data_IF_588878151094
#
_entry.id   IF_588878151094
#
_cell.length_a   1.000
_cell.length_b   1.000
_cell.length_c   1.000
_cell.angle_alpha   90.00
_cell.angle_beta   90.00
_cell.angle_gamma   90.00
#
_symmetry.space_group_name_H-M   'P 1'
#
loop_
_entity.id
_entity.type
_entity.pdbx_description
1 polymer ?
#
# COMPACT_ATOMS: atom_id res chain seq x y z
N UNK A 1 -2.22 85.88 -14.42
CA UNK A 1 -1.08 85.24 -14.26
C UNK A 1 -0.56 84.51 -13.54
N UNK A 2 -0.39 85.42 -12.45
CA UNK A 2 0.45 84.72 -10.77
C UNK A 2 -0.40 82.97 -10.93
N UNK A 3 -1.97 82.68 -11.37
CA UNK A 3 -2.53 81.90 -10.55
C UNK A 3 -2.98 80.80 -11.63
N UNK A 4 -2.09 80.60 -13.21
CA UNK A 4 -1.34 80.52 -13.93
C UNK A 4 -0.22 79.40 -13.56
N UNK A 5 1.03 80.64 -13.15
CA UNK A 5 2.35 79.82 -12.84
C UNK A 5 1.95 79.08 -11.29
N UNK A 6 0.71 79.66 -10.10
CA UNK A 6 0.53 78.59 -9.05
C UNK A 6 0.62 77.29 -9.55
N UNK A 7 -0.77 77.18 -10.91
CA UNK A 7 -1.44 76.18 -11.37
C UNK A 7 -0.74 75.04 -12.02
N UNK A 8 0.32 75.33 -12.74
CA UNK A 8 1.35 74.60 -13.49
C UNK A 8 2.13 74.29 -12.24
N UNK A 9 2.72 75.08 -11.28
CA UNK A 9 3.47 74.51 -10.07
C UNK A 9 2.74 73.34 -9.34
N UNK A 10 1.84 73.52 -8.82
CA UNK A 10 0.28 72.33 -8.08
C UNK A 10 0.71 71.16 -9.27
N UNK A 11 0.64 71.21 -10.42
CA UNK A 11 0.89 69.81 -11.56
C UNK A 11 1.92 69.62 -11.07
N UNK A 12 3.10 69.99 -11.02
CA UNK A 12 4.21 69.90 -10.95
C UNK A 12 4.64 69.10 -9.34
N UNK A 13 4.46 69.39 -8.40
CA UNK A 13 3.94 68.93 -7.30
C UNK A 13 3.20 67.47 -7.06
N UNK A 14 2.07 68.04 -7.74
CA UNK A 14 1.16 66.40 -7.91
C UNK A 14 1.76 65.41 -8.43
N UNK A 15 2.72 65.60 -9.88
CA UNK A 15 3.09 64.42 -9.94
C UNK A 15 4.42 64.18 -9.32
N UNK A 16 4.79 64.86 -8.72
CA UNK A 16 6.11 64.23 -7.59
C UNK A 16 5.53 63.38 -6.85
N UNK A 17 4.45 63.77 -6.25
CA UNK A 17 3.71 63.03 -5.41
C UNK A 17 3.50 61.67 -5.54
N UNK A 18 2.30 61.70 -6.97
CA UNK A 18 2.13 60.59 -7.54
C UNK A 18 3.27 59.58 -7.61
N UNK A 19 4.39 59.76 -7.76
CA UNK A 19 5.82 58.74 -7.99
C UNK A 19 6.23 57.68 -7.03
N UNK A 20 5.28 58.16 -5.64
CA UNK A 20 5.61 57.30 -4.55
C UNK A 20 7.29 56.86 -4.12
N UNK A 21 7.89 57.72 -4.73
CA UNK A 21 9.65 58.03 -4.49
C UNK A 21 9.11 58.50 -3.16
N UNK A 22 10.83 58.62 -2.75
CA UNK A 22 10.89 59.89 -1.31
C UNK A 22 11.17 61.58 -2.33
N UNK A 23 11.16 62.48 -1.30
CA UNK A 23 11.37 63.38 -1.00
C UNK A 23 13.05 63.78 -1.45
N UNK A 24 13.42 64.24 -3.13
CA UNK A 24 14.56 65.05 -3.43
C UNK A 24 14.41 65.98 -3.59
N UNK A 25 15.78 66.87 -2.88
CA UNK A 25 16.12 68.19 -2.52
C UNK A 25 15.84 68.97 -4.17
N UNK A 26 16.16 68.57 -5.34
CA UNK A 26 15.87 68.78 -6.32
C UNK A 26 14.26 69.69 -6.96
N UNK A 27 13.30 68.79 -6.41
CA UNK A 27 12.25 69.30 -6.64
C UNK A 27 12.14 70.21 -6.44
N UNK A 28 12.65 70.79 -5.12
CA UNK A 28 11.89 72.30 -4.94
C UNK A 28 13.41 73.17 -5.85
N UNK A 29 14.28 73.20 -6.62
CA UNK A 29 15.28 73.24 -7.30
C UNK A 29 14.55 74.05 -8.72
N UNK A 30 13.93 72.49 -9.29
CA UNK A 30 13.16 72.50 -10.46
C UNK A 30 11.76 73.34 -10.59
N UNK A 31 10.94 73.20 -9.07
CA UNK A 31 9.98 74.37 -8.55
C UNK A 31 10.08 75.32 -8.86
N UNK A 32 10.95 76.04 -8.19
CA UNK A 32 11.46 77.67 -7.86
C UNK A 32 12.51 77.99 -9.30
N UNK A 33 12.63 77.11 -10.27
CA UNK A 33 13.19 77.44 -11.93
C UNK A 33 11.98 77.86 -12.64
N UNK A 34 11.35 76.53 -12.29
CA UNK A 34 9.34 76.91 -12.88
C UNK A 34 8.89 78.12 -13.06
N UNK A 35 9.55 78.64 -11.41
CA UNK A 35 8.24 79.90 -11.18
C UNK A 35 9.07 80.83 -12.02
N UNK A 36 10.72 80.75 -11.98
CA UNK A 36 11.42 82.28 -12.73
C UNK A 36 10.97 81.98 -14.42
N UNK A 37 11.21 80.79 -14.78
CA UNK A 37 11.22 80.91 -16.10
C UNK A 37 9.82 80.81 -17.08
N UNK A 38 8.67 80.74 -16.16
CA UNK A 38 7.41 81.48 -16.28
C UNK A 38 7.06 83.44 -15.82
N UNK A 39 7.76 83.87 -15.24
CA UNK A 39 7.47 85.05 -14.64
C UNK A 39 8.81 85.71 -15.48
N UNK A 40 9.79 85.18 -16.16
CA UNK A 40 10.31 85.69 -17.46
C UNK A 40 10.10 85.98 -18.88
N UNK A 41 8.63 84.91 -19.04
CA UNK A 41 8.05 84.61 -20.38
C UNK A 41 7.00 85.95 -19.95
N UNK A 42 6.87 86.72 -19.12
CA UNK A 42 5.86 88.11 -18.60
C UNK A 42 6.77 89.08 -17.98
N UNK A 43 7.93 89.10 -18.64
CA UNK A 43 8.64 90.63 -18.26
C UNK A 43 8.29 91.66 -18.58
N UNK A 44 7.55 92.02 -19.70
CA UNK A 44 6.83 92.94 -19.95
C UNK A 44 5.81 93.70 -19.25
N UNK A 45 5.43 93.14 -18.37
CA UNK A 45 4.39 93.25 -17.04
C UNK A 45 4.82 94.30 -16.21
N UNK A 46 6.40 94.39 -16.08
CA UNK A 46 6.91 95.14 -14.90
C UNK A 46 6.93 94.65 -13.55
N UNK A 47 6.80 93.27 -13.21
CA UNK A 47 6.44 92.65 -11.93
C UNK A 47 7.41 93.41 -10.72
N UNK A 48 7.11 93.69 -10.04
CA UNK A 48 7.84 94.29 -8.65
C UNK A 48 8.58 92.76 -7.72
N UNK A 49 9.62 93.00 -7.50
CA UNK A 49 10.35 92.18 -6.43
C UNK A 49 9.56 91.34 -5.92
N UNK A 50 8.99 92.27 -4.78
CA UNK A 50 7.76 91.84 -3.89
C UNK A 50 6.67 91.05 -4.20
N UNK A 51 6.48 91.19 -5.01
CA UNK A 51 5.48 90.60 -5.89
C UNK A 51 5.91 89.20 -6.77
N UNK A 52 7.04 89.11 -6.78
CA UNK A 52 7.84 87.59 -7.19
C UNK A 52 8.41 86.92 -5.62
N UNK A 53 9.05 87.44 -4.98
CA UNK A 53 9.42 86.71 -3.67
C UNK A 53 7.77 86.34 -2.97
N UNK A 54 6.74 87.20 -3.18
CA UNK A 54 5.11 86.78 -2.60
C UNK A 54 4.75 85.39 -2.99
N UNK A 55 5.25 85.33 -4.58
CA UNK A 55 4.44 84.28 -5.46
C UNK A 55 5.93 82.99 -5.13
N UNK A 56 6.78 83.55 -5.04
CA UNK A 56 7.73 82.31 -4.67
C UNK A 56 7.11 81.56 -2.87
N UNK A 57 7.32 82.59 -2.32
CA UNK A 57 7.11 81.61 -0.89
C UNK A 57 5.65 81.12 -0.90
N UNK A 58 4.45 81.60 -1.45
CA UNK A 58 2.92 80.69 -1.77
C UNK A 58 3.04 79.44 -2.25
N UNK A 59 3.94 79.52 -2.95
CA UNK A 59 4.26 77.82 -4.62
C UNK A 59 4.78 76.88 -3.35
N UNK A 60 6.60 77.41 -3.34
CA UNK A 60 7.42 76.95 -1.75
C UNK A 60 6.32 76.60 -0.63
N UNK A 61 5.67 77.34 0.00
CA UNK A 61 4.91 77.03 1.37
C UNK A 61 3.61 75.98 1.11
N UNK A 62 3.36 76.24 -0.51
CA UNK A 62 2.38 75.09 -1.04
C UNK A 62 3.18 73.78 -1.00
N UNK A 63 4.22 73.65 -1.90
CA UNK A 63 5.05 72.19 -2.06
C UNK A 63 5.82 71.48 -1.04
N UNK A 64 6.25 72.42 0.10
CA UNK A 64 6.82 71.86 1.27
C UNK A 64 6.14 71.03 1.96
N UNK A 65 4.64 71.09 2.21
CA UNK A 65 3.72 70.45 2.95
C UNK A 65 3.55 69.15 2.32
N UNK A 66 2.94 69.27 1.01
CA UNK A 66 3.06 67.91 0.25
C UNK A 66 4.40 66.88 -0.06
N UNK A 67 5.49 67.33 -0.49
CA UNK A 67 6.99 66.97 -0.18
C UNK A 67 7.18 66.27 1.22
N UNK A 68 6.91 67.25 2.18
CA UNK A 68 7.00 66.62 3.56
C UNK A 68 6.01 65.31 4.09
N UNK A 69 4.61 65.21 3.38
CA UNK A 69 3.66 64.33 3.48
C UNK A 69 3.86 63.13 2.75
N UNK A 70 4.71 63.62 1.70
CA UNK A 70 5.34 62.16 0.42
C UNK A 70 6.32 61.70 1.37
N UNK A 71 7.55 62.34 1.99
CA UNK A 71 8.85 62.08 2.58
C UNK A 71 8.31 61.07 4.38
N UNK A 72 6.99 61.45 4.73
CA UNK A 72 6.49 60.78 5.65
C UNK A 72 5.80 59.69 5.33
N UNK A 73 5.06 59.22 4.08
CA UNK A 73 4.02 58.36 3.23
C UNK A 73 5.45 57.23 3.06
N UNK A 74 7.12 57.90 2.34
CA UNK A 74 7.65 57.03 2.14
C UNK A 74 7.94 56.47 3.51
N UNK A 75 8.58 56.68 4.71
CA UNK A 75 9.20 56.02 5.79
C UNK A 75 8.28 55.55 5.91
N UNK A 76 6.82 55.60 6.11
CA UNK A 76 5.85 54.65 6.73
C UNK A 76 5.90 53.52 5.77
N UNK A 77 5.89 53.80 4.60
CA UNK A 77 5.62 52.31 3.41
C UNK A 77 7.06 51.44 3.57
N UNK A 78 8.14 52.33 3.62
CA UNK A 78 9.30 51.39 3.73
C UNK A 78 9.92 51.24 5.10
N UNK A 79 9.22 51.56 6.07
CA UNK A 79 9.78 50.81 7.78
C UNK A 79 9.85 49.63 8.24
N UNK A 80 11.43 49.00 8.40
CA UNK A 80 12.20 47.63 8.28
C UNK A 80 11.37 47.08 9.22
N UNK A 81 10.50 47.68 10.43
CA UNK A 81 10.10 47.08 11.23
C UNK A 81 8.66 46.46 10.81
N UNK A 82 7.66 47.18 10.47
CA UNK A 82 6.49 46.80 9.41
C UNK A 82 6.70 45.94 8.43
N UNK A 83 7.96 46.09 7.73
CA UNK A 83 7.79 45.20 6.37
C UNK A 83 8.52 43.91 6.90
N UNK A 84 9.14 43.68 7.92
CA UNK A 84 9.76 42.36 8.80
C UNK A 84 8.44 41.88 8.91
N UNK A 85 7.83 42.24 9.34
CA UNK A 85 6.53 41.83 10.63
C UNK A 85 5.12 41.77 9.24
N UNK A 86 5.09 41.92 8.07
CA UNK A 86 4.28 42.10 7.05
C UNK A 86 4.89 40.96 6.29
N UNK A 87 6.06 41.09 6.20
CA UNK A 87 6.66 39.41 5.54
C UNK A 87 7.07 38.48 6.58
N UNK A 88 7.34 38.47 7.39
CA UNK A 88 7.38 37.70 8.62
C UNK A 88 6.66 36.08 8.38
N UNK A 89 5.15 35.93 7.79
CA UNK A 89 4.48 34.92 7.58
C UNK A 89 5.42 34.07 6.47
N UNK A 90 5.89 35.19 5.10
CA UNK A 90 6.39 34.43 3.99
C UNK A 90 7.52 33.44 4.50
N UNK A 91 8.71 34.23 5.39
CA UNK A 91 9.89 33.95 5.52
C UNK A 91 9.87 32.61 6.50
N UNK A 92 9.56 32.90 7.46
CA UNK A 92 8.85 31.53 7.95
C UNK A 92 8.62 30.41 7.26
N UNK A 93 7.74 30.63 6.02
CA UNK A 93 7.26 29.63 5.13
C UNK A 93 8.23 29.22 4.15
N UNK A 94 8.93 30.03 3.69
CA UNK A 94 10.08 30.11 2.91
C UNK A 94 11.31 29.26 3.57
N UNK A 95 11.81 29.70 4.54
CA UNK A 95 12.55 29.08 5.89
C UNK A 95 12.16 27.49 6.15
N UNK A 96 10.92 27.30 6.65
CA UNK A 96 10.36 25.83 6.51
C UNK A 96 10.58 25.27 5.34
N UNK A 97 10.28 25.92 4.12
CA UNK A 97 10.20 24.95 2.85
C UNK A 97 11.83 24.48 2.49
N UNK A 98 13.17 25.58 2.99
CA UNK A 98 14.20 25.19 2.93
C UNK A 98 14.93 24.00 3.75
N UNK A 99 14.32 24.38 5.07
CA UNK A 99 14.78 23.56 6.01
C UNK A 99 14.10 21.94 5.32
N UNK A 100 13.07 21.87 5.10
CA UNK A 100 12.33 20.19 5.29
C UNK A 100 11.97 19.82 3.57
N UNK A 101 12.99 20.81 2.61
CA UNK A 101 13.43 19.94 1.21
C UNK A 101 14.25 18.83 1.69
N UNK A 102 14.81 18.52 2.60
CA UNK A 102 15.70 17.68 2.86
C UNK A 102 15.11 16.34 3.42
N UNK A 103 13.98 17.19 3.97
CA UNK A 103 13.10 15.65 4.91
C UNK A 103 11.76 15.23 4.15
N UNK A 104 11.14 16.20 3.19
CA UNK A 104 9.76 15.44 2.27
C UNK A 104 10.20 14.32 1.74
N UNK A 105 11.31 13.96 1.22
CA UNK A 105 11.34 12.78 0.30
C UNK A 105 11.71 11.72 1.62
N UNK A 106 12.43 11.87 3.09
CA UNK A 106 12.17 10.77 3.65
C UNK A 106 10.68 10.47 4.07
N UNK A 107 10.01 11.51 4.69
CA UNK A 107 8.87 11.80 5.26
C UNK A 107 7.59 10.89 4.39
N UNK A 108 8.31 11.40 3.06
CA UNK A 108 6.96 10.25 2.25
C UNK A 108 7.70 8.98 1.76
N UNK A 109 8.60 8.40 2.45
CA UNK A 109 8.96 7.09 1.93
C UNK A 109 8.61 6.93 3.00
N UNK A 110 8.68 7.63 4.04
CA UNK A 110 7.86 6.59 5.72
C UNK A 110 6.53 6.39 5.34
N UNK A 111 5.84 8.37 5.15
CA UNK A 111 4.44 7.45 5.20
C UNK A 111 4.03 6.57 3.47
N UNK A 112 4.35 6.45 2.66
CA UNK A 112 4.35 4.88 2.19
C UNK A 112 4.66 4.01 2.28
N UNK A 113 5.64 3.92 3.00
CA UNK A 113 6.25 2.28 3.80
C UNK A 113 5.17 2.18 5.04
N UNK A 114 4.65 3.36 5.70
CA UNK A 114 3.43 2.62 7.00
C UNK A 114 2.55 2.61 5.96
N UNK A 115 1.30 3.44 5.28
CA UNK A 115 0.36 3.20 4.31
C UNK A 115 0.19 2.05 3.28
N UNK A 116 0.96 1.86 2.70
CA UNK A 116 1.36 0.94 1.51
C UNK A 116 2.05 -0.18 1.83
N UNK A 117 3.34 -0.10 1.61
CA UNK A 117 4.01 -1.29 1.76
C UNK A 117 3.84 -1.74 3.02
N UNK A 118 3.81 -1.37 4.17
CA UNK A 118 3.53 -2.10 5.24
C UNK A 118 2.10 -3.07 5.56
N UNK A 119 1.16 -2.49 4.85
CA UNK A 119 -0.10 -3.59 4.90
C UNK A 119 -0.08 -4.29 3.85
N UNK A 120 0.44 -4.42 2.83
CA UNK A 120 0.58 -5.10 1.54
C UNK A 120 1.51 -6.24 1.80
N UNK A 121 2.74 -6.12 2.63
CA UNK A 121 3.83 -6.79 3.01
C UNK A 121 2.71 -7.79 4.22
N UNK A 122 1.91 -7.15 4.98
CA UNK A 122 1.18 -8.13 6.05
C UNK A 122 0.38 -9.06 5.30
N UNK A 123 -0.20 -8.40 4.66
CA UNK A 123 -1.58 -9.05 3.77
C UNK A 123 -1.13 -10.18 2.89
N UNK A 124 0.36 -10.25 2.41
CA UNK A 124 1.23 -11.14 1.42
C UNK A 124 1.41 -12.33 2.72
N UNK A 125 2.08 -11.59 3.79
CA UNK A 125 2.43 -12.86 4.57
C UNK A 125 1.75 -13.79 5.02
N UNK A 126 0.41 -13.09 5.80
CA UNK A 126 -0.79 -13.49 6.08
C UNK A 126 -1.39 -14.47 5.47
N UNK A 127 -1.65 -14.43 4.08
CA UNK A 127 -2.00 -15.11 3.20
C UNK A 127 -1.09 -16.28 2.78
N UNK A 128 0.32 -16.44 2.77
CA UNK A 128 1.02 -17.04 2.55
C UNK A 128 1.48 -18.09 3.61
N UNK A 129 0.91 -17.18 5.12
CA UNK A 129 0.84 -18.69 5.94
C UNK A 129 0.37 -19.91 6.07
N UNK A 130 -1.03 -19.05 5.37
CA UNK A 130 -2.42 -20.47 5.55
C UNK A 130 -1.73 -22.05 4.94
N UNK A 131 -1.22 -21.73 3.54
CA UNK A 131 -0.60 -23.55 3.28
C UNK A 131 0.78 -23.77 3.99
N UNK A 132 1.73 -22.84 4.59
CA UNK A 132 3.03 -23.52 4.82
C UNK A 132 2.30 -23.97 5.95
N UNK A 133 1.26 -23.31 6.88
CA UNK A 133 0.81 -23.96 8.21
C UNK A 133 0.07 -25.20 7.41
N UNK A 134 -0.71 -25.72 6.65
CA UNK A 134 -1.16 -26.81 6.33
C UNK A 134 -0.57 -28.10 6.52
N UNK A 135 0.57 -27.49 5.24
CA UNK A 135 2.20 -28.39 4.88
C UNK A 135 2.86 -29.14 6.39
N UNK A 136 2.83 -27.99 7.21
CA UNK A 136 3.37 -28.44 8.42
C UNK A 136 2.56 -29.19 9.01
N UNK A 137 1.38 -29.00 9.27
CA UNK A 137 0.68 -29.68 10.19
C UNK A 137 0.27 -31.16 9.38
N UNK A 138 0.62 -31.51 8.06
CA UNK A 138 0.89 -32.80 7.00
C UNK A 138 1.97 -33.52 7.20
N UNK A 139 2.74 -32.75 7.81
CA UNK A 139 4.07 -33.33 7.46
C UNK A 139 4.99 -33.55 8.83
N UNK A 140 4.47 -32.83 9.59
CA UNK A 140 4.92 -32.58 11.20
C UNK A 140 4.69 -33.54 12.10
N UNK A 141 4.92 -33.21 13.24
CA UNK A 141 4.99 -34.12 14.35
C UNK A 141 3.40 -34.68 14.70
N UNK A 142 2.52 -34.55 14.37
CA UNK A 142 1.20 -35.21 14.15
C UNK A 142 0.43 -35.32 13.04
N UNK A 143 1.28 -35.08 11.97
CA UNK A 143 0.66 -35.69 10.55
C UNK A 143 -0.08 -36.79 10.21
N UNK A 144 0.36 -38.17 11.55
CA UNK A 144 -0.42 -39.73 11.78
C UNK A 144 -1.55 -39.08 12.10
N UNK A 145 -2.19 -38.02 12.89
CA UNK A 145 -3.34 -37.35 12.95
C UNK A 145 -4.15 -37.56 11.73
N UNK A 146 -3.56 -36.76 10.50
CA UNK A 146 -4.25 -35.91 9.92
C UNK A 146 -4.14 -37.28 8.52
N UNK A 147 -3.36 -37.99 8.71
CA UNK A 147 -2.76 -38.86 7.69
C UNK A 147 -4.14 -39.77 6.83
N UNK A 148 -5.10 -40.22 7.58
CA UNK A 148 -6.57 -41.11 6.93
C UNK A 148 -7.83 -40.21 7.82
N UNK A 149 -8.80 -40.44 7.09
CA UNK A 149 -9.76 -40.36 7.58
C UNK A 149 -10.19 -41.23 8.87
N UNK A 150 -9.62 -42.68 8.97
CA UNK A 150 -9.99 -43.24 10.25
C UNK A 150 -9.07 -43.00 11.38
N UNK A 151 -7.64 -42.57 10.88
CA UNK A 151 -7.00 -42.19 12.45
C UNK A 151 -7.14 -40.66 12.89
N UNK A 152 -7.92 -40.22 12.19
CA UNK A 152 -8.99 -38.51 12.40
C UNK A 152 -9.51 -38.57 13.49
N UNK A 153 -10.59 -39.52 13.01
CA UNK A 153 -11.59 -39.68 13.71
C UNK A 153 -11.46 -40.55 14.80
N UNK A 154 -10.11 -41.57 14.91
CA UNK A 154 -9.79 -42.33 16.05
C UNK A 154 -9.48 -41.18 16.55
N UNK A 155 -8.36 -40.33 16.51
CA UNK A 155 -7.33 -39.19 17.41
C UNK A 155 -8.83 -38.69 18.04
N UNK A 156 -9.75 -37.99 17.62
CA UNK A 156 -10.51 -37.05 18.09
C UNK A 156 -11.17 -38.14 19.07
N UNK A 157 -11.93 -39.27 18.82
CA UNK A 157 -12.63 -40.17 19.80
C UNK A 157 -11.74 -40.39 21.01
N UNK A 158 -10.58 -40.98 20.75
CA UNK A 158 -9.32 -41.11 22.13
C UNK A 158 -9.22 -40.08 22.73
N UNK A 159 -9.19 -38.55 22.12
CA UNK A 159 -9.46 -37.72 23.07
C UNK A 159 -10.60 -37.17 24.05
N UNK A 160 -11.90 -37.39 23.56
CA UNK A 160 -13.09 -36.97 23.55
C UNK A 160 -12.96 -38.15 25.16
N UNK A 161 -12.77 -39.27 24.95
CA UNK A 161 -12.89 -40.05 26.25
C UNK A 161 -11.69 -40.07 26.97
N UNK A 162 -10.56 -39.55 26.73
CA UNK A 162 -9.32 -38.78 27.57
C UNK A 162 -9.93 -37.45 28.16
N UNK A 163 -10.32 -36.31 27.83
CA UNK A 163 -10.92 -35.39 28.23
C UNK A 163 -12.52 -35.67 29.07
N UNK A 164 -13.11 -36.53 28.74
CA UNK A 164 -13.96 -36.91 29.42
C UNK A 164 -15.06 -35.93 29.97
N UNK A 165 -15.44 -35.17 29.16
CA UNK A 165 -16.17 -33.79 29.17
C UNK A 165 -17.77 -34.08 28.30
N UNK A 166 -18.42 -34.04 28.87
CA UNK A 166 -19.73 -34.29 28.55
C UNK A 166 -19.90 -33.01 27.48
N UNK A 167 -19.91 -31.52 27.79
CA UNK A 167 -20.47 -31.12 26.91
C UNK A 167 -19.64 -30.82 25.47
N UNK A 168 -18.09 -31.55 25.61
CA UNK A 168 -17.65 -31.81 23.96
C UNK A 168 -18.71 -33.42 23.19
N UNK A 169 -18.34 -34.08 23.85
CA UNK A 169 -19.55 -34.89 23.76
C UNK A 169 -20.56 -34.77 22.63
N UNK A 170 -21.33 -33.43 23.58
CA UNK A 170 -22.76 -33.23 23.07
C UNK A 170 -22.47 -32.36 21.96
N UNK A 171 -21.35 -31.45 22.16
CA UNK A 171 -20.89 -30.85 20.78
C UNK A 171 -20.90 -31.62 19.34
N UNK A 172 -19.87 -32.78 19.80
CA UNK A 172 -18.80 -33.65 18.43
C UNK A 172 -20.51 -34.29 17.87
N UNK A 173 -21.44 -34.54 18.56
CA UNK A 173 -22.78 -35.18 18.18
C UNK A 173 -23.47 -34.55 17.51
N UNK A 174 -24.08 -33.18 18.29
CA UNK A 174 -25.02 -32.23 17.51
C UNK A 174 -24.12 -31.24 16.87
N UNK A 175 -23.32 -30.73 17.15
CA UNK A 175 -22.37 -29.66 15.89
C UNK A 175 -21.36 -29.90 15.50
N UNK A 176 -20.98 -31.62 15.04
CA UNK A 176 -20.11 -31.98 14.59
C UNK A 176 -18.70 -31.13 13.79
N UNK A 177 -19.11 -30.49 12.68
CA UNK A 177 -18.52 -29.33 12.03
C UNK A 177 -17.74 -28.24 12.55
N UNK A 178 -18.43 -27.69 13.92
CA UNK A 178 -17.99 -26.59 14.44
C UNK A 178 -17.20 -27.60 15.61
N UNK A 179 -16.84 -28.50 16.37
CA UNK A 179 -16.33 -29.06 16.95
C UNK A 179 -14.80 -29.52 16.25
N UNK A 180 -15.50 -30.34 15.46
CA UNK A 180 -14.15 -30.88 14.61
C UNK A 180 -13.00 -29.59 14.16
N UNK A 181 -13.24 -28.39 13.40
CA UNK A 181 -13.05 -26.89 13.48
C UNK A 181 -12.52 -26.49 14.67
N UNK A 182 -12.84 -26.30 15.70
CA UNK A 182 -12.14 -25.73 16.88
C UNK A 182 -10.82 -27.06 17.47
N UNK A 183 -11.41 -28.30 17.57
CA UNK A 183 -10.30 -29.19 17.56
C UNK A 183 -9.22 -29.09 16.92
N UNK A 184 -9.12 -29.05 15.15
CA UNK A 184 -8.25 -29.20 14.22
C UNK A 184 -7.24 -27.64 14.59
N UNK A 185 -8.49 -26.18 15.03
CA UNK A 185 -7.52 -25.17 15.72
C UNK A 185 -6.76 -25.64 17.01
N UNK A 186 -6.96 -25.88 18.02
CA UNK A 186 -6.23 -26.47 18.97
C UNK A 186 -5.27 -27.11 18.91
N UNK A 187 -5.67 -28.40 17.95
CA UNK A 187 -4.50 -28.95 17.36
C UNK A 187 -2.93 -28.29 16.65
N UNK A 188 -3.29 -27.41 15.64
CA UNK A 188 -2.53 -25.93 15.22
C UNK A 188 -1.83 -25.41 16.21
N UNK A 189 -2.80 -24.62 17.45
CA UNK A 189 -2.34 -23.91 18.39
C UNK A 189 -1.05 -24.75 19.51
N UNK A 190 -1.78 -25.63 19.68
CA UNK A 190 -0.64 -26.68 19.94
C UNK A 190 0.46 -27.06 19.33
N UNK A 191 0.43 -26.92 18.13
CA UNK A 191 2.01 -27.19 17.61
C UNK A 191 2.38 -26.37 17.45
N UNK A 192 2.29 -25.35 17.07
CA UNK A 192 2.70 -23.83 16.72
C UNK A 192 3.26 -23.05 18.59
N UNK A 193 2.66 -22.99 19.47
CA UNK A 193 2.85 -22.52 20.47
C UNK A 193 4.07 -23.61 21.19
N UNK A 194 4.66 -24.87 21.15
CA UNK A 194 5.44 -25.48 21.67
C UNK A 194 6.91 -25.05 21.61
N UNK A 195 7.03 -23.92 20.81
CA UNK A 195 8.68 -23.04 20.72
C UNK A 195 8.25 -22.06 19.74
N UNK A 196 8.74 -20.77 20.13
CA UNK A 196 8.58 -19.43 19.02
C UNK A 196 9.56 -19.14 17.95
N UNK A 197 9.94 -20.52 17.67
CA UNK A 197 10.66 -20.74 16.02
C UNK A 197 9.93 -20.80 15.35
N UNK A 198 8.58 -21.91 15.13
CA UNK A 198 8.23 -22.66 14.16
C UNK A 198 7.35 -21.77 13.33
N UNK A 199 6.15 -21.24 13.51
CA UNK A 199 5.50 -20.02 12.92
C UNK A 199 6.29 -18.75 12.55
N UNK A 200 7.13 -17.85 13.23
CA UNK A 200 8.02 -17.31 13.35
C UNK A 200 9.25 -17.55 12.06
N UNK A 201 9.53 -18.46 11.84
CA UNK A 201 10.27 -19.24 10.78
C UNK A 201 9.80 -19.12 9.37
N UNK A 202 8.51 -19.51 9.79
CA UNK A 202 7.59 -19.27 8.06
C UNK A 202 7.77 -17.73 7.68
N UNK A 203 7.07 -16.99 9.14
CA UNK A 203 7.01 -15.32 9.01
C UNK A 203 8.12 -14.77 8.13
N UNK A 204 9.45 -15.15 8.85
CA UNK A 204 11.02 -14.98 8.32
C UNK A 204 11.17 -15.21 6.90
N UNK A 205 10.55 -16.59 6.03
CA UNK A 205 10.77 -17.19 5.15
C UNK A 205 10.09 -16.26 4.37
N UNK A 206 8.66 -15.89 4.52
CA UNK A 206 8.38 -14.75 3.43
C UNK A 206 8.20 -13.59 3.40
N UNK A 207 8.82 -13.01 4.61
CA UNK A 207 9.25 -11.59 4.96
C UNK A 207 10.47 -11.23 3.88
N UNK A 208 11.76 -12.41 3.97
CA UNK A 208 12.92 -12.41 3.31
C UNK A 208 12.27 -12.33 1.74
N UNK A 209 11.25 -13.01 1.29
CA UNK A 209 10.85 -13.60 0.12
C UNK A 209 10.69 -12.15 -0.74
N UNK A 210 9.48 -11.54 0.07
CA UNK A 210 8.63 -9.98 -0.22
C UNK A 210 9.63 -8.75 -0.02
N UNK A 211 10.70 -8.38 1.24
CA UNK A 211 11.36 -7.77 0.68
C UNK A 211 12.16 -7.69 -0.20
N UNK A 212 12.55 -8.95 -0.89
CA UNK A 212 13.91 -9.00 -2.09
C UNK A 212 12.93 -8.76 -3.48
N UNK A 213 11.51 -9.24 -3.78
CA UNK A 213 11.59 -8.39 -4.32
C UNK A 213 10.58 -6.94 -4.35
N UNK A 214 10.39 -6.61 -3.08
CA UNK A 214 10.34 -5.05 -3.06
C UNK A 214 11.95 -4.56 -3.30
N UNK A 215 12.73 -4.64 -3.08
CA UNK A 215 14.05 -4.07 -3.26
C UNK A 215 14.52 -4.15 -4.88
N UNK A 216 14.03 -5.76 -5.58
CA UNK A 216 14.17 -5.97 -6.98
C UNK A 216 13.17 -4.53 -7.73
N UNK A 217 12.11 -4.58 -6.75
CA UNK A 217 11.08 -3.51 -7.89
C UNK A 217 11.70 -2.09 -7.64
N UNK A 218 12.33 -1.58 -6.87
CA UNK A 218 12.91 0.07 -6.50
C UNK A 218 14.26 -0.01 -7.35
N UNK A 219 15.00 -0.95 -7.25
CA UNK A 219 16.25 -0.76 -8.04
C UNK A 219 15.58 -0.93 -10.11
N UNK A 220 14.56 -1.19 -10.35
CA UNK A 220 14.01 -1.29 -11.40
C UNK A 220 13.20 -0.40 -11.95
N UNK A 221 12.60 0.09 -10.72
CA UNK A 221 11.67 1.40 -10.96
C UNK A 221 13.28 2.78 -11.08
N UNK A 222 14.45 2.50 -10.81
CA UNK A 222 15.19 3.71 -10.46
C UNK A 222 15.77 3.81 -11.80
N UNK A 223 16.36 2.55 -12.31
CA UNK A 223 16.60 2.38 -14.15
C UNK A 223 15.57 2.55 -14.25
N UNK A 224 14.64 2.72 -14.65
CA UNK A 224 13.34 3.18 -15.46
C UNK A 224 13.44 4.52 -15.21
N UNK A 225 13.49 5.47 -14.10
CA UNK A 225 13.48 7.02 -14.17
C UNK A 225 15.03 7.38 -14.96
N UNK A 226 16.03 6.62 -14.88
CA UNK A 226 17.12 7.05 -15.47
C UNK A 226 17.23 6.89 -17.03
N UNK A 227 16.52 5.79 -17.56
CA UNK A 227 16.44 5.17 -19.05
C UNK A 227 15.07 6.54 -19.71
N UNK A 228 14.37 6.62 -18.66
CA UNK A 228 13.36 7.81 -19.03
C UNK A 228 14.07 9.45 -19.52
N UNK A 229 15.28 9.84 -18.74
CA UNK A 229 15.59 10.67 -19.58
C UNK A 229 16.61 10.79 -20.42
N UNK A 230 17.22 9.18 -20.85
CA UNK A 230 17.50 8.83 -22.50
C UNK A 230 16.37 8.91 -23.29
N UNK A 231 15.45 8.89 -22.80
CA UNK A 231 14.32 8.60 -23.76
C UNK A 231 13.44 10.15 -23.98
N UNK A 232 13.69 11.05 -23.10
CA UNK A 232 12.95 12.34 -22.99
C UNK A 232 13.58 12.94 -24.14
N UNK A 233 14.57 12.76 -24.76
CA UNK A 233 15.23 14.13 -25.83
C UNK A 233 15.11 13.33 -27.10
N UNK A 234 14.51 13.76 -28.64
CA UNK A 234 14.70 13.64 -29.90
C UNK A 234 13.98 12.65 -30.79
N UNK A 235 13.62 12.30 -31.89
CA UNK A 235 13.52 12.10 -32.83
C UNK A 235 14.23 10.43 -32.96
N UNK A 236 13.62 9.52 -33.48
CA UNK A 236 14.50 8.06 -34.05
C UNK A 236 15.76 8.70 -34.78
N UNK A 237 15.71 9.38 -35.87
CA UNK A 237 16.33 10.01 -36.36
C UNK A 237 17.51 10.90 -35.73
N UNK A 238 17.27 12.10 -35.24
CA UNK A 238 17.85 12.76 -34.33
C UNK A 238 19.56 11.55 -33.56
N UNK A 239 18.22 10.65 -32.50
CA UNK A 239 19.40 9.73 -32.06
C UNK A 239 20.33 8.77 -32.92
N UNK A 240 20.05 7.93 -34.07
CA UNK A 240 20.52 7.53 -35.29
C UNK A 240 21.76 7.99 -35.78
N UNK A 241 21.72 9.95 -36.21
CA UNK A 241 22.24 10.11 -36.51
C UNK A 241 23.81 10.99 -35.34
N UNK A 242 23.57 11.20 -33.91
CA UNK A 242 24.37 11.44 -33.03
C UNK A 242 25.19 9.99 -32.38
N UNK A 243 25.04 8.78 -33.04
CA UNK A 243 25.63 7.80 -33.18
C UNK A 243 27.10 7.63 -33.83
N UNK A 244 27.97 7.16 -32.72
CA UNK A 244 29.15 7.55 -33.23
C UNK A 244 29.83 6.40 -34.25
N UNK A 245 29.13 5.62 -34.47
CA UNK A 245 28.95 5.19 -35.85
C UNK A 245 27.38 4.71 -36.43
N UNK A 246 27.07 5.02 -37.74
CA UNK A 246 25.91 4.99 -38.27
C UNK A 246 25.31 3.74 -38.61
N UNK A 247 24.25 3.17 -37.99
CA UNK A 247 24.44 1.53 -37.79
C UNK A 247 23.49 1.13 -38.74
N UNK A 248 22.61 1.73 -40.02
CA UNK A 248 22.36 1.27 -41.14
C UNK A 248 23.61 0.98 -42.01
N UNK A 249 25.08 1.56 -41.96
CA UNK A 249 26.03 1.23 -42.48
C UNK A 249 26.47 -0.46 -42.60
N UNK A 250 26.81 -0.42 -40.79
CA UNK A 250 27.06 -1.94 -40.41
C UNK A 250 26.01 -2.82 -40.54
N UNK A 251 24.61 -2.25 -40.56
CA UNK A 251 23.65 -3.01 -40.96
C UNK A 251 23.75 -3.79 -42.15
N UNK A 252 24.23 -2.42 -43.53
CA UNK A 252 23.77 -3.44 -44.82
C UNK A 252 25.02 -4.26 -44.82
N UNK A 253 26.30 -3.78 -44.30
CA UNK A 253 27.67 -4.81 -44.57
C UNK A 253 27.55 -5.95 -44.01
N UNK A 254 26.56 -6.37 -42.91
CA UNK A 254 26.48 -7.80 -42.48
C UNK A 254 25.66 -8.07 -42.48
N UNK A 255 23.99 -7.60 -43.18
CA UNK A 255 23.38 -8.46 -43.51
C UNK A 255 23.45 -9.02 -45.13
N UNK A 256 24.24 -8.30 -46.38
CA UNK A 256 24.50 -8.28 -47.05
C UNK A 256 25.89 -8.48 -48.11
N UNK A 257 26.33 -9.27 -47.09
CA UNK A 257 27.57 -10.12 -47.34
C UNK A 257 26.85 -11.19 -48.92
N UNK A 258 28.21 -11.04 -49.66
CA UNK A 258 27.73 -11.16 -51.23
C UNK A 258 26.91 -12.19 -51.61
N UNK A 259 25.94 -11.51 -51.88
CA UNK A 259 24.11 -11.99 -51.81
C UNK A 259 24.15 -13.03 -52.87
N UNK A 260 24.53 -14.29 -52.73
CA UNK A 260 24.46 -15.68 -53.59
C UNK A 260 23.15 -16.61 -52.56
N UNK A 261 22.01 -16.92 -53.09
CA UNK A 261 21.17 -17.28 -52.45
C UNK A 261 21.32 -19.22 -52.78
N UNK A 262 20.74 -20.26 -52.27
CA UNK A 262 20.70 -21.37 -52.63
C UNK A 262 19.96 -21.57 -53.41
N UNK A 263 19.90 -22.05 -55.01
CA UNK A 263 18.74 -21.87 -55.84
C UNK A 263 18.04 -22.84 -55.57
N UNK A 264 17.41 -23.83 -54.87
CA UNK A 264 16.95 -24.83 -54.68
C UNK A 264 16.02 -25.05 -53.46
N UNK A 265 16.31 -24.72 -52.63
CA UNK A 265 15.19 -25.15 -51.23
C UNK A 265 14.49 -24.41 -50.26
N UNK A 266 15.25 -23.35 -49.84
CA UNK A 266 15.11 -22.68 -48.81
C UNK A 266 13.78 -22.92 -47.56
N UNK A 267 13.94 -23.87 -47.17
CA UNK A 267 13.55 -24.52 -46.00
C UNK A 267 13.94 -25.82 -45.44
N UNK A 268 13.94 -25.77 -43.93
CA UNK A 268 13.55 -27.02 -42.99
C UNK A 268 12.57 -26.88 -42.06
N UNK A 269 12.32 -28.57 -41.62
CA UNK A 269 10.58 -28.23 -41.19
C UNK A 269 10.04 -29.10 -39.57
N UNK A 270 9.09 -28.98 -39.24
CA UNK A 270 7.93 -29.81 -38.14
C UNK A 270 9.22 -30.04 -36.68
N UNK A 271 7.98 -30.86 -35.64
CA UNK A 271 6.51 -30.99 -35.99
C UNK A 271 5.77 -30.19 -34.27
N UNK A 272 4.67 -30.01 -34.04
CA UNK A 272 4.45 -31.24 -33.07
C UNK A 272 2.43 -31.02 -33.03
N UNK A 273 1.54 -31.29 -32.07
CA UNK A 273 0.81 -30.83 -31.57
C UNK A 273 -0.18 -30.51 -30.05
N UNK A 274 -1.23 -29.41 -30.54
CA UNK A 274 -2.69 -29.60 -30.33
C UNK A 274 -3.24 -30.35 -28.80
N UNK A 275 -3.89 -30.10 -28.41
CA UNK A 275 -5.21 -30.70 -27.01
C UNK A 275 -6.41 -31.52 -27.12
N UNK A 276 -6.81 -32.22 -26.67
CA UNK A 276 -7.95 -33.55 -26.33
C UNK A 276 -8.60 -33.18 -25.51
N UNK A 277 -9.83 -33.61 -25.21
CA UNK A 277 -11.34 -33.90 -25.95
C UNK A 277 -11.10 -35.84 -26.38
N UNK A 278 -11.54 -36.23 -25.21
CA UNK A 278 -12.33 -37.87 -25.37
C UNK A 278 -12.74 -38.34 -25.86
N UNK A 279 -13.21 -39.41 -26.22
CA UNK A 279 -14.28 -39.79 -26.77
C UNK A 279 -15.55 -40.73 -26.34
N UNK A 280 -15.58 -41.20 -25.50
CA UNK A 280 -16.21 -42.36 -24.49
C UNK A 280 -17.39 -41.57 -24.34
N UNK A 281 -17.64 -40.39 -24.37
CA UNK A 281 -18.48 -39.42 -24.14
C UNK A 281 -19.37 -38.58 -25.39
N UNK A 282 -18.69 -38.97 -26.85
CA UNK A 282 -19.58 -38.58 -27.82
C UNK A 282 -18.91 -37.17 -28.65
N UNK A 283 -18.22 -36.70 -27.70
CA UNK A 283 -17.24 -34.91 -27.46
C UNK A 283 -17.90 -33.68 -26.56
N UNK A 284 -19.04 -34.44 -25.58
CA UNK A 284 -19.79 -33.66 -24.96
C UNK A 284 -19.37 -32.69 -24.12
N UNK A 285 -19.27 -32.00 -23.55
CA UNK A 285 -18.78 -31.25 -22.06
C UNK A 285 -19.36 -31.70 -20.39
N UNK A 286 -18.43 -31.80 -20.00
CA UNK A 286 -19.05 -33.23 -18.82
C UNK A 286 -19.21 -31.47 -17.50
N UNK A 287 -20.12 -31.46 -16.37
CA UNK A 287 -20.56 -31.28 -15.50
C UNK A 287 -20.18 -32.53 -14.39
N UNK A 288 -19.41 -31.80 -13.35
CA UNK A 288 -18.47 -32.19 -12.07
C UNK A 288 -19.10 -32.82 -11.33
N UNK A 289 -20.18 -33.71 -11.64
CA UNK A 289 -21.21 -34.74 -10.15
C UNK A 289 -21.51 -35.93 -10.53
N UNK A 290 -20.84 -36.49 -11.68
CA UNK A 290 -20.94 -37.96 -12.09
C UNK A 290 -19.91 -38.57 -11.41
N UNK A 291 -18.88 -37.85 -10.11
CA UNK A 291 -17.40 -37.77 -9.76
C UNK A 291 -16.73 -39.51 -9.73
N UNK A 292 -17.86 -40.45 -9.65
CA UNK A 292 -16.76 -42.02 -9.67
C UNK A 292 -16.67 -42.56 -10.91
N UNK A 293 -17.51 -41.91 -12.29
CA UNK A 293 -16.59 -42.84 -13.85
C UNK A 293 -15.92 -41.70 -13.75
N UNK A 294 -15.14 -40.47 -13.02
CA UNK A 294 -13.91 -39.61 -13.38
C UNK A 294 -13.11 -40.31 -12.24
N UNK A 295 -13.04 -40.49 -10.62
CA UNK A 295 -12.60 -40.83 -9.78
C UNK A 295 -12.75 -42.50 -9.12
N UNK A 296 -12.52 -43.03 -9.64
CA UNK A 296 -12.50 -44.99 -9.05
C UNK A 296 -12.61 -44.94 -7.51
N UNK A 297 -11.44 -44.49 -7.31
CA UNK A 297 -10.59 -44.85 -6.23
C UNK A 297 -11.27 -44.58 -4.75
N UNK A 298 -12.53 -43.61 -5.06
CA UNK A 298 -13.49 -43.28 -3.87
C UNK A 298 -13.97 -43.69 -3.25
N UNK A 299 -13.39 -44.98 -2.68
CA UNK A 299 -14.08 -46.35 -1.56
C UNK A 299 -14.84 -44.96 -0.32
N UNK A 300 -16.00 -45.31 -0.29
CA UNK A 300 -16.84 -44.78 0.43
C UNK A 300 -17.40 -46.34 1.01
N UNK A 301 -16.42 -47.52 2.44
CA UNK A 301 -17.14 -48.45 2.90
C UNK A 301 -18.68 -48.02 3.75
N UNK A 302 -19.11 -49.18 3.34
CA UNK A 302 -20.46 -49.12 3.96
C UNK A 302 -20.08 -49.83 5.79
N UNK A 303 -20.75 -48.74 6.51
CA UNK A 303 -20.90 -49.15 7.86
C UNK A 303 -20.66 -50.34 8.25
N UNK A 304 -19.74 -51.69 8.72
CA UNK A 304 -20.10 -52.84 9.24
C UNK A 304 -20.37 -52.80 10.99
N UNK A 305 -20.26 -51.93 11.55
CA UNK A 305 -20.10 -51.97 13.08
C UNK A 305 -21.85 -51.83 13.41
N UNK A 306 -22.65 -51.98 12.98
CA UNK A 306 -24.03 -52.50 13.45
C UNK A 306 -24.41 -53.25 14.97
N UNK A 307 -23.51 -53.67 15.84
CA UNK A 307 -23.07 -53.51 16.92
C UNK A 307 -22.36 -52.11 17.77
N UNK A 308 -23.19 -51.53 17.99
CA UNK A 308 -22.60 -50.39 18.65
C UNK A 308 -21.51 -50.64 19.48
N UNK A 309 -20.28 -50.24 19.46
CA UNK A 309 -18.80 -50.67 19.65
C UNK A 309 -19.04 -50.29 21.51
N UNK A 310 -18.29 -51.19 22.38
CA UNK A 310 -17.92 -50.80 24.13
C UNK A 310 -17.71 -49.19 24.49
N UNK A 311 -17.33 -48.30 23.34
CA UNK A 311 -17.05 -47.26 23.49
C UNK A 311 -18.05 -46.63 23.63
N UNK A 312 -19.19 -46.98 22.76
CA UNK A 312 -20.56 -45.95 23.14
C UNK A 312 -21.25 -46.46 23.62
N UNK A 313 -21.43 -47.55 23.97
CA UNK A 313 -21.98 -48.57 25.32
C UNK A 313 -21.41 -47.21 26.37
N UNK A 314 -20.40 -47.43 27.13
CA UNK A 314 -19.51 -46.62 27.86
C UNK A 314 -19.74 -45.17 28.01
N UNK A 315 -20.16 -44.80 26.72
CA UNK A 315 -20.33 -43.07 26.79
C UNK A 315 -21.46 -42.80 27.36
N UNK A 316 -22.57 -43.54 26.79
CA UNK A 316 -23.79 -43.40 27.13
C UNK A 316 -24.20 -44.33 28.50
N UNK A 317 -23.77 -45.04 29.18
CA UNK A 317 -23.54 -45.32 30.38
C UNK A 317 -23.48 -44.33 31.03
N UNK A 318 -22.00 -44.05 30.86
CA UNK A 318 -21.61 -43.11 31.86
C UNK A 318 -22.14 -41.64 32.36
N UNK A 319 -23.08 -40.69 30.84
CA UNK A 319 -23.28 -39.99 30.59
C UNK A 319 -25.41 -39.95 30.39
N UNK A 320 -25.71 -41.65 30.42
CA UNK A 320 -27.28 -41.25 30.61
C UNK A 320 -27.76 -40.19 31.20
N UNK A 321 -27.55 -40.07 32.63
CA UNK A 321 -29.00 -38.76 32.67
C UNK A 321 -28.58 -37.54 32.27
N UNK A 322 -27.23 -37.38 31.74
CA UNK A 322 -26.62 -35.70 31.25
C UNK A 322 -27.46 -36.11 29.83
N UNK A 323 -27.44 -37.17 29.17
CA UNK A 323 -27.94 -37.38 27.78
C UNK A 323 -29.37 -37.24 27.79
N UNK A 324 -30.10 -37.35 29.30
CA UNK A 324 -31.75 -37.45 29.55
C UNK A 324 -32.07 -36.06 29.76
N UNK A 325 -31.62 -35.47 30.37
CA UNK A 325 -31.71 -34.30 30.77
C UNK A 325 -31.16 -32.75 29.89
N UNK A 326 -30.69 -33.26 28.91
CA UNK A 326 -30.32 -32.30 27.38
C UNK A 326 -31.11 -32.74 26.37
N UNK A 327 -31.40 -33.53 26.40
CA UNK A 327 -32.57 -33.98 25.25
C UNK A 327 -33.64 -33.91 25.67
N UNK A 328 -33.99 -33.70 27.04
CA UNK A 328 -35.51 -33.39 27.57
C UNK A 328 -36.01 -35.00 27.56
N UNK A 329 -35.44 -35.84 27.64
CA UNK A 329 -36.21 -37.45 27.99
C UNK A 329 -36.06 -37.90 28.94
N UNK A 330 -36.64 -38.86 29.46
CA UNK A 330 -36.09 -40.12 30.83
C UNK A 330 -34.85 -40.55 30.41
N UNK A 331 -34.54 -41.25 31.48
CA UNK A 331 -32.93 -41.97 31.67
C UNK A 331 -33.36 -42.99 31.14
N UNK A 332 -32.40 -43.97 30.31
CA UNK A 332 -32.81 -45.07 29.51
C UNK A 332 -32.25 -45.84 30.62
N UNK A 333 -33.25 -46.81 30.31
CA UNK A 333 -32.86 -48.30 31.19
C UNK A 333 -32.30 -49.36 30.51
N UNK A 334 -30.44 -49.19 31.18
CA UNK A 334 -29.18 -49.68 30.16
C UNK A 334 -29.04 -50.66 31.02
N UNK A 335 -28.85 -52.45 30.06
CA UNK A 335 -28.42 -53.32 30.61
C UNK A 335 -26.97 -53.20 31.36
N UNK A 336 -27.39 -53.97 32.59
CA UNK A 336 -26.01 -54.31 33.71
C UNK A 336 -24.29 -54.18 33.23
N UNK A 337 -24.58 -54.81 31.65
CA UNK A 337 -23.32 -54.95 31.59
C UNK A 337 -22.60 -54.06 30.82
N UNK A 338 -23.81 -52.46 30.80
CA UNK A 338 -22.99 -51.81 29.79
C UNK A 338 -22.88 -50.88 30.81
N UNK A 339 -22.98 -51.12 32.33
CA UNK A 339 -23.04 -50.32 33.53
C UNK A 339 -21.42 -50.71 34.17
N UNK A 340 -21.33 -52.06 33.72
CA UNK A 340 -19.41 -52.54 33.81
C UNK A 340 -18.67 -52.45 33.28
N UNK A 341 -19.34 -51.37 31.90
CA UNK A 341 -17.64 -51.42 31.26
C UNK A 341 -16.98 -50.32 31.56
N UNK A 342 -15.56 -50.68 31.65
CA UNK A 342 -14.53 -49.39 31.98
C UNK A 342 -13.70 -48.54 30.95
N UNK A 343 -13.37 -47.55 31.27
CA UNK A 343 -12.70 -46.78 30.16
C UNK A 343 -11.74 -47.41 29.57
N UNK A 344 -10.82 -48.16 29.84
CA UNK A 344 -9.98 -49.22 29.19
C UNK A 344 -10.84 -49.88 28.14
N UNK A 345 -11.76 -51.15 28.66
CA UNK A 345 -12.15 -51.33 27.47
C UNK A 345 -13.18 -50.77 26.52
N UNK A 346 -13.00 -49.16 26.77
CA UNK A 346 -13.81 -48.29 25.87
C UNK A 346 -12.65 -47.89 25.34
N UNK A 347 -11.12 -48.15 25.04
CA UNK A 347 -10.09 -47.47 24.58
C UNK A 347 -9.81 -48.76 24.14
N UNK A 348 -9.58 -49.84 24.02
CA UNK A 348 -9.35 -50.96 23.79
C UNK A 348 -10.02 -51.75 22.10
N UNK A 349 -11.65 -51.15 22.49
CA UNK A 349 -12.32 -51.06 21.72
C UNK A 349 -12.64 -50.27 20.52
N UNK A 350 -12.00 -49.18 21.17
CA UNK A 350 -11.70 -48.24 19.82
C UNK A 350 -10.16 -48.23 18.99
N UNK A 351 -9.06 -48.76 19.39
CA UNK A 351 -8.51 -49.28 19.03
C UNK A 351 -8.33 -50.22 18.38
N UNK A 352 -9.20 -51.42 18.31
CA UNK A 352 -9.65 -52.58 17.70
C UNK A 352 -10.72 -52.05 16.48
N UNK A 353 -11.58 -51.03 16.42
CA UNK A 353 -12.46 -50.63 15.46
C UNK A 353 -11.72 -50.03 14.49
N UNK A 354 -10.73 -49.11 14.98
CA UNK A 354 -9.70 -48.38 13.81
C UNK A 354 -8.35 -49.11 13.81
N UNK A 355 -8.14 -50.30 14.02
CA UNK A 355 -6.92 -51.21 13.80
C UNK A 355 -5.84 -50.31 14.05
N UNK A 356 -6.10 -50.18 15.41
CA UNK A 356 -4.80 -49.47 15.58
C UNK A 356 -3.86 -50.30 16.74
N UNK A 357 -4.72 -51.85 17.43
CA UNK A 357 -3.08 -52.62 17.61
C UNK A 357 -2.27 -53.01 17.13
N UNK A 358 -0.97 -52.96 17.12
CA UNK A 358 0.18 -53.58 16.28
C UNK A 358 -0.54 -54.81 15.64
N UNK A 359 0.14 -55.16 14.76
CA UNK A 359 0.39 -56.66 14.19
C UNK A 359 1.44 -57.05 14.88
N UNK A 360 1.25 -58.09 15.95
CA UNK A 360 2.34 -58.69 17.25
C UNK A 360 3.09 -59.78 16.07
N UNK A 361 4.41 -59.81 16.40
CA UNK A 361 5.34 -60.40 15.42
C UNK A 361 5.25 -61.99 15.64
N UNK A 362 4.90 -62.82 15.03
CA UNK A 362 4.85 -64.26 15.17
C UNK A 362 6.23 -64.51 14.21
#
# INVERSE_FOLDING_TARGET
>A
MSDYIIEQCRQFVDEKVRARSDYHNTYMIDLLRMVDENLDKHRDLETSTHFEASLKIHICGHAAREFHQMHLDFIRANDPWQCLEQFKGQYCADFKDLFYERDQCQKKAEEFTSHCLKPAVREYVTKSLGPDLVDEMLAGQKAIDFSTRSFFQFSILKQLLTDDNFENFVKYIRHYEAFVQDWIFKQMVQQFSKGDSGLRNMENKHLKVIIKRIKEAVVNAQAKSFTAEFHRGGDVRAKLDMLPFKPQKELFNRVFGCGRQCPFCKAPLLPVRSRFRMRETEGKLHPYKDYRSIYPDWLIQPDTSIQASDYWKYVFARFNEKFSKEYKAEPADLPSVWKSITKEQAMESLEESFKMKKQEEE
#
